data_IF_723232121492
#
_entry.id   IF_723232121492
#
_cell.length_a   1.000
_cell.length_b   1.000
_cell.length_c   1.000
_cell.angle_alpha   90.00
_cell.angle_beta   90.00
_cell.angle_gamma   90.00
#
_symmetry.space_group_name_H-M   'P 1'
#
loop_
_entity.id
_entity.type
_entity.pdbx_description
1 polymer ?
#
# COMPACT_ATOMS: atom_id res chain seq x y z
N UNK A 1 21.61 -25.50 -26.00
CA UNK A 1 20.96 -26.48 -24.78
C UNK A 1 22.29 -26.90 -23.95
N UNK A 2 23.59 -26.72 -24.95
CA UNK A 2 24.53 -26.60 -24.03
C UNK A 2 25.04 -25.62 -22.96
N UNK A 3 24.43 -24.48 -23.46
CA UNK A 3 24.81 -23.44 -21.95
C UNK A 3 24.11 -23.55 -20.89
N UNK A 4 23.08 -23.71 -21.17
CA UNK A 4 21.57 -24.22 -19.97
C UNK A 4 22.35 -24.84 -19.24
N UNK A 5 22.78 -26.14 -19.44
CA UNK A 5 23.07 -27.69 -18.73
C UNK A 5 24.43 -27.00 -18.06
N UNK A 6 25.10 -26.62 -18.80
CA UNK A 6 26.59 -26.13 -18.20
C UNK A 6 26.05 -25.29 -16.90
N UNK A 7 25.40 -23.87 -17.08
CA UNK A 7 24.63 -23.15 -15.97
C UNK A 7 24.24 -23.86 -14.75
N UNK A 8 24.08 -24.83 -14.61
CA UNK A 8 22.42 -25.65 -13.90
C UNK A 8 23.80 -26.61 -12.97
N UNK A 9 24.64 -27.17 -14.13
CA UNK A 9 26.15 -27.78 -13.42
C UNK A 9 26.29 -26.74 -12.31
N UNK A 10 26.82 -25.95 -12.93
CA UNK A 10 27.38 -24.86 -11.85
C UNK A 10 26.74 -24.67 -10.38
N UNK A 11 25.54 -24.44 -10.90
CA UNK A 11 24.69 -23.76 -9.65
C UNK A 11 24.38 -25.14 -8.79
N UNK A 12 24.93 -25.93 -9.05
CA UNK A 12 24.52 -27.45 -8.25
C UNK A 12 25.72 -28.01 -7.74
N UNK A 13 27.37 -27.82 -8.19
CA UNK A 13 28.25 -27.98 -7.88
C UNK A 13 28.28 -26.91 -6.34
N UNK A 14 27.77 -25.56 -6.87
CA UNK A 14 27.46 -24.93 -5.32
C UNK A 14 26.85 -25.32 -4.33
N UNK A 15 26.02 -26.42 -4.67
CA UNK A 15 25.33 -27.21 -3.84
C UNK A 15 23.57 -26.10 -3.11
N UNK A 16 23.50 -25.67 -4.40
CA UNK A 16 21.82 -25.29 -4.68
C UNK A 16 21.04 -25.74 -5.59
N UNK A 17 19.77 -25.71 -5.01
CA UNK A 17 18.90 -25.67 -6.42
C UNK A 17 17.86 -24.62 -6.80
N UNK A 18 17.96 -25.39 -8.34
CA UNK A 18 17.09 -24.67 -8.93
C UNK A 18 15.30 -24.78 -9.19
N UNK A 19 15.29 -23.58 -8.57
CA UNK A 19 13.25 -23.66 -9.05
C UNK A 19 12.80 -22.70 -10.71
N UNK A 20 11.89 -23.57 -11.63
CA UNK A 20 12.07 -22.93 -12.43
C UNK A 20 10.55 -23.00 -12.75
N UNK A 21 9.94 -21.95 -12.55
CA UNK A 21 8.57 -21.70 -13.70
C UNK A 21 8.53 -21.69 -15.19
N UNK A 22 7.62 -22.06 -15.83
CA UNK A 22 7.37 -21.83 -17.03
C UNK A 22 6.44 -21.46 -17.87
N UNK A 23 5.93 -19.98 -18.12
CA UNK A 23 4.87 -19.75 -18.44
C UNK A 23 5.16 -19.17 -19.87
N UNK A 24 4.69 -19.99 -20.39
CA UNK A 24 3.83 -19.83 -21.81
C UNK A 24 2.81 -19.75 -22.51
N UNK A 25 1.65 -18.81 -21.91
CA UNK A 25 0.57 -18.43 -21.46
C UNK A 25 0.10 -17.40 -22.37
N UNK A 26 1.39 -16.83 -22.85
CA UNK A 26 1.34 -15.64 -23.44
C UNK A 26 1.47 -15.66 -24.85
N UNK A 27 2.36 -16.85 -25.43
CA UNK A 27 2.43 -17.07 -27.19
C UNK A 27 3.88 -16.87 -27.02
N UNK A 28 4.58 -16.68 -26.48
CA UNK A 28 6.04 -16.37 -26.17
C UNK A 28 6.67 -17.17 -24.58
N UNK A 29 7.59 -17.91 -25.16
CA UNK A 29 8.73 -18.84 -23.76
C UNK A 29 8.69 -17.36 -23.05
N UNK A 30 8.16 -17.53 -21.93
CA UNK A 30 9.13 -16.96 -20.37
C UNK A 30 9.07 -17.62 -19.25
N UNK A 31 10.05 -17.23 -18.49
CA UNK A 31 10.63 -18.58 -17.60
C UNK A 31 10.50 -17.64 -15.95
N UNK A 32 10.20 -17.92 -14.61
CA UNK A 32 10.93 -17.37 -13.50
C UNK A 32 11.51 -18.28 -13.05
N UNK A 33 12.86 -17.75 -12.90
CA UNK A 33 14.08 -18.94 -12.01
C UNK A 33 14.25 -18.33 -10.53
N UNK A 34 14.45 -19.34 -9.25
CA UNK A 34 14.52 -18.90 -8.32
C UNK A 34 15.68 -19.87 -8.05
N UNK A 35 16.74 -19.36 -7.05
CA UNK A 35 17.54 -19.96 -6.78
C UNK A 35 18.32 -19.70 -5.35
N UNK A 36 17.51 -20.32 -4.19
CA UNK A 36 18.10 -20.03 -2.67
C UNK A 36 19.39 -19.78 -2.24
N UNK A 37 19.66 -18.61 -1.87
CA UNK A 37 20.95 -17.86 -1.69
C UNK A 37 21.45 -17.53 -2.72
N UNK A 38 20.98 -17.05 -3.56
CA UNK A 38 22.05 -16.38 -4.29
C UNK A 38 21.12 -15.76 -5.70
N UNK A 39 19.37 -15.67 -5.54
CA UNK A 39 19.02 -14.71 -6.74
C UNK A 39 17.97 -13.84 -5.98
N UNK A 40 18.31 -14.11 -4.51
CA UNK A 40 17.37 -13.24 -3.75
C UNK A 40 17.98 -11.37 -3.79
N UNK A 41 16.39 -10.40 -4.45
CA UNK A 41 17.01 -8.94 -4.11
C UNK A 41 17.02 -8.53 -3.06
N UNK A 42 16.30 -9.04 -2.13
CA UNK A 42 15.82 -8.95 -1.07
C UNK A 42 16.68 -9.38 0.22
N UNK A 43 16.90 -9.52 1.50
CA UNK A 43 17.22 -10.64 2.45
C UNK A 43 15.79 -10.86 3.26
N UNK A 44 16.06 -12.34 3.51
CA UNK A 44 14.94 -13.13 4.07
C UNK A 44 14.47 -12.36 5.35
N UNK A 45 14.86 -11.90 6.27
CA UNK A 45 15.47 -10.91 7.12
C UNK A 45 14.12 -9.71 7.47
N UNK A 46 14.47 -9.30 6.08
CA UNK A 46 13.49 -8.19 5.18
C UNK A 46 11.93 -8.37 5.18
N UNK A 47 11.30 -9.45 5.81
CA UNK A 47 10.34 -10.22 4.99
C UNK A 47 9.60 -9.61 6.26
N UNK A 48 10.04 -9.67 7.42
CA UNK A 48 9.49 -9.69 8.93
C UNK A 48 9.35 -8.31 9.17
N UNK A 49 9.89 -6.67 8.27
CA UNK A 49 9.50 -5.68 8.31
C UNK A 49 9.24 -4.64 7.82
N UNK A 50 9.35 -5.12 6.41
CA UNK A 50 8.89 -4.76 5.19
C UNK A 50 8.44 -5.22 3.99
N UNK A 51 7.58 -6.37 4.95
CA UNK A 51 6.40 -7.09 4.07
C UNK A 51 5.51 -5.59 3.32
N UNK A 52 5.53 -5.94 2.31
CA UNK A 52 4.21 -5.42 1.92
C UNK A 52 2.61 -5.42 1.57
N UNK A 53 2.87 -6.63 2.47
CA UNK A 53 1.36 -7.21 2.79
C UNK A 53 0.85 -6.82 3.88
N UNK A 54 1.83 -5.95 5.15
CA UNK A 54 1.31 -5.76 6.07
C UNK A 54 0.00 -4.46 6.11
N UNK A 55 -0.17 -3.95 4.93
CA UNK A 55 -1.50 -3.26 4.88
C UNK A 55 -2.76 -3.78 4.35
N UNK A 56 -2.74 -5.18 4.26
CA UNK A 56 -3.68 -5.81 2.99
C UNK A 56 -5.35 -5.84 4.64
N UNK A 57 -4.59 -5.80 5.85
CA UNK A 57 -5.87 -5.71 6.68
C UNK A 57 -6.05 -4.30 6.77
N UNK A 58 -5.66 -3.29 6.64
CA UNK A 58 -6.73 -1.92 6.62
C UNK A 58 -6.80 -1.48 5.34
N UNK A 59 -6.51 -2.28 4.26
CA UNK A 59 -6.77 -1.61 2.81
C UNK A 59 -8.12 -1.32 2.56
N UNK A 60 -8.77 -2.26 3.29
CA UNK A 60 -10.67 -2.48 3.03
C UNK A 60 -11.25 -1.28 3.48
N UNK A 61 -10.61 -0.82 4.59
CA UNK A 61 -11.23 0.77 5.31
C UNK A 61 -10.55 1.94 4.10
N UNK A 62 -9.05 1.87 4.42
CA UNK A 62 -8.70 2.99 3.59
C UNK A 62 -9.47 3.13 2.25
N UNK A 63 -9.36 2.13 1.45
CA UNK A 63 -10.14 2.57 0.25
C UNK A 63 -11.58 3.36 0.18
N UNK A 64 -11.96 3.16 0.99
CA UNK A 64 -13.68 3.40 1.33
C UNK A 64 -13.45 4.95 2.64
N UNK A 65 -12.05 5.38 2.96
CA UNK A 65 -11.41 6.31 3.75
C UNK A 65 -12.26 7.45 4.31
N UNK A 66 -13.13 8.03 2.91
CA UNK A 66 -14.39 9.60 3.31
C UNK A 66 -15.26 8.94 3.64
N UNK A 67 -15.81 7.64 3.51
CA UNK A 67 -16.87 7.40 3.52
C UNK A 67 -17.49 6.51 5.09
N UNK A 68 -16.23 6.44 5.84
CA UNK A 68 -15.98 5.75 7.00
C UNK A 68 -17.08 6.05 8.39
N UNK A 69 -17.31 5.77 8.91
CA UNK A 69 -18.65 5.83 9.83
C UNK A 69 -17.45 6.22 11.39
N UNK A 70 -17.70 7.09 12.23
CA UNK A 70 -17.49 7.29 13.24
C UNK A 70 -16.47 5.99 14.18
N UNK A 71 -17.20 5.04 14.28
CA UNK A 71 -16.80 3.64 14.77
C UNK A 71 -15.50 3.00 14.18
N UNK A 72 -15.79 3.12 12.80
CA UNK A 72 -14.96 2.32 11.89
C UNK A 72 -13.32 3.59 12.26
N UNK A 73 -13.86 4.81 11.67
CA UNK A 73 -12.47 5.66 12.32
C UNK A 73 -11.58 5.45 13.60
N UNK A 74 -12.37 4.78 14.99
CA UNK A 74 -11.83 4.75 15.99
C UNK A 74 -11.64 3.45 16.22
N UNK A 75 -11.63 2.15 15.13
CA UNK A 75 -10.96 1.32 15.47
C UNK A 75 -10.22 1.36 14.18
N UNK A 76 -9.92 2.37 13.16
CA UNK A 76 -8.96 1.97 12.18
C UNK A 76 -7.12 2.86 13.04
N UNK A 77 -7.78 3.76 13.88
CA UNK A 77 -6.33 4.65 13.98
C UNK A 77 -5.69 3.19 15.45
N UNK A 78 -6.33 2.77 16.27
CA UNK A 78 -5.46 1.43 17.01
C UNK A 78 -5.00 0.67 15.72
N UNK A 79 -5.15 0.29 14.83
CA UNK A 79 -5.08 -0.92 14.41
C UNK A 79 -3.60 -0.45 13.45
N UNK A 80 -3.62 1.46 13.03
CA UNK A 80 -2.57 1.76 12.52
C UNK A 80 -1.39 1.95 13.25
N UNK A 81 -1.84 2.19 14.87
CA UNK A 81 -0.81 3.10 15.58
C UNK A 81 -0.32 1.46 16.03
N UNK A 82 -1.21 0.17 15.77
CA UNK A 82 -0.35 -1.17 16.11
C UNK A 82 0.85 -1.99 14.89
N UNK A 83 0.43 -1.63 13.48
CA UNK A 83 0.89 -2.12 12.59
C UNK A 83 2.35 -1.17 12.75
N UNK A 84 2.97 -0.15 13.13
CA UNK A 84 4.28 0.85 13.64
C UNK A 84 4.23 1.33 12.11
N UNK A 85 3.99 1.56 11.69
CA UNK A 85 4.32 1.90 10.20
C UNK A 85 4.91 3.23 9.93
N UNK A 86 5.92 3.21 9.68
CA UNK A 86 6.52 4.58 9.02
C UNK A 86 5.64 5.83 8.96
N UNK A 87 5.96 6.90 9.64
CA UNK A 87 4.76 7.75 9.47
C UNK A 87 4.95 8.65 7.74
N UNK A 88 6.51 8.89 7.29
CA UNK A 88 6.63 9.30 6.20
C UNK A 88 6.31 8.06 4.83
N UNK A 89 6.01 7.31 4.71
CA UNK A 89 5.92 5.74 4.14
C UNK A 89 4.34 6.53 3.37
N UNK A 90 4.14 6.51 2.09
CA UNK A 90 3.10 6.85 1.39
C UNK A 90 2.02 5.99 1.69
N UNK A 91 1.10 6.18 1.81
CA UNK A 91 -0.30 5.56 1.25
C UNK A 91 -0.65 4.93 0.42
N UNK A 92 -0.43 5.32 -0.70
CA UNK A 92 -0.82 4.98 -1.48
C UNK A 92 0.42 3.18 -2.38
N UNK A 93 1.71 3.61 -1.92
CA UNK A 93 2.29 2.35 -2.18
C UNK A 93 1.27 0.94 -0.70
N UNK A 94 1.22 1.32 0.13
CA UNK A 94 0.20 0.27 1.48
C UNK A 94 -1.01 -0.08 0.18
N UNK A 95 -1.87 0.70 -0.37
CA UNK A 95 -3.03 0.74 -1.20
C UNK A 95 -2.81 -0.20 -2.42
N UNK A 96 -1.68 -0.53 -3.14
CA UNK A 96 -0.98 -0.74 -4.14
C UNK A 96 -1.82 0.07 -5.27
N UNK A 97 -2.30 1.18 -4.48
CA UNK A 97 -2.86 2.09 -5.62
C UNK A 97 -1.76 2.46 -6.92
N UNK A 98 -2.46 2.46 -8.09
CA UNK A 98 -1.90 3.13 -9.45
C UNK A 98 -2.32 4.37 -9.60
N UNK A 99 -1.96 5.63 -9.30
CA UNK A 99 -2.66 6.78 -9.15
C UNK A 99 -1.31 7.89 -10.06
N UNK A 100 -1.94 9.05 -10.79
CA UNK A 100 -1.24 10.47 -11.15
C UNK A 100 -0.88 10.84 -10.10
N UNK A 101 0.49 11.48 -10.31
CA UNK A 101 1.68 12.10 -9.61
C UNK A 101 0.69 13.49 -9.07
N UNK A 102 -0.12 14.19 -9.63
CA UNK A 102 -0.79 15.33 -9.27
C UNK A 102 -1.90 15.44 -8.58
N UNK A 103 -2.12 13.91 -7.84
CA UNK A 103 -3.23 13.44 -6.64
C UNK A 103 -2.98 13.76 -5.80
N UNK A 104 -3.86 14.38 -4.32
CA UNK A 104 -3.12 13.74 -3.23
C UNK A 104 -3.41 12.76 -2.34
N UNK A 105 -3.50 11.74 -3.13
CA UNK A 105 -3.47 10.59 -2.68
C UNK A 105 -2.08 10.08 -2.99
N UNK A 106 -1.36 10.47 -3.98
CA UNK A 106 0.07 10.80 -3.97
C UNK A 106 1.19 11.02 -3.11
N UNK A 107 0.58 12.41 -2.95
CA UNK A 107 1.56 13.07 -1.61
C UNK A 107 0.88 12.53 -0.06
N UNK A 108 0.17 11.62 0.10
CA UNK A 108 -0.63 11.08 1.58
C UNK A 108 0.25 10.53 1.99
N UNK A 109 0.71 10.60 3.16
CA UNK A 109 1.99 9.40 3.77
C UNK A 109 0.76 9.16 5.13
N UNK A 110 1.28 8.38 6.04
CA UNK A 110 0.77 8.01 6.74
C UNK A 110 0.81 8.42 8.15
N UNK A 111 1.90 9.66 8.16
CA UNK A 111 1.92 10.13 9.73
C UNK A 111 0.19 11.09 9.30
N UNK A 112 0.22 12.00 8.01
CA UNK A 112 -0.99 12.27 7.73
C UNK A 112 -2.35 12.26 8.33
N UNK A 113 -2.00 10.96 7.43
CA UNK A 113 -3.82 10.08 8.20
C UNK A 113 -3.72 9.73 9.26
N UNK A 114 -3.09 9.63 10.37
CA UNK A 114 -2.88 9.22 11.45
C UNK A 114 -3.44 10.84 12.04
N UNK A 115 -3.13 11.73 11.92
CA UNK A 115 -3.35 13.19 12.35
C UNK A 115 -4.22 13.07 11.45
N UNK A 116 -5.54 13.10 10.78
CA UNK A 116 -6.61 13.24 10.32
C UNK A 116 -7.66 12.07 10.89
N UNK A 117 -7.64 11.23 11.28
CA UNK A 117 -8.07 10.52 11.97
C UNK A 117 -8.23 10.55 13.77
N UNK A 118 -7.17 10.85 14.23
CA UNK A 118 -7.09 11.97 15.23
C UNK A 118 -8.06 12.62 15.72
N UNK A 119 -7.24 14.00 14.61
CA UNK A 119 -8.65 15.08 14.56
C UNK A 119 -10.32 14.33 14.62
N UNK A 120 -10.54 13.47 13.77
CA UNK A 120 -11.67 13.05 13.20
C UNK A 120 -12.81 12.49 14.60
N UNK A 121 -11.75 11.72 15.03
CA UNK A 121 -12.13 11.08 16.50
C UNK A 121 -12.40 11.98 17.81
N UNK A 122 -11.51 13.44 17.61
CA UNK A 122 -11.57 14.07 18.66
C UNK A 122 -10.49 14.15 19.44
N UNK A 123 -9.37 13.30 19.24
CA UNK A 123 -8.00 12.76 20.66
C UNK A 123 -7.16 14.31 19.58
N UNK A 124 -7.39 15.36 21.03
CA UNK A 124 -6.76 16.25 20.85
C UNK A 124 -4.76 15.96 20.70
N UNK A 125 -4.75 14.89 21.63
CA UNK A 125 -3.01 15.00 22.06
C UNK A 125 -2.38 14.22 20.70
N UNK A 126 -3.47 13.18 20.58
CA UNK A 126 -2.67 12.65 18.78
C UNK A 126 -2.71 13.81 17.96
N UNK A 127 -3.89 13.98 17.68
CA UNK A 127 -3.64 15.22 16.84
C UNK A 127 -2.83 16.28 16.79
N UNK A 128 -2.11 16.80 17.73
CA UNK A 128 -1.16 17.86 18.19
C UNK A 128 -0.06 16.94 17.72
N UNK A 129 0.48 16.20 18.14
CA UNK A 129 1.57 15.11 17.76
C UNK A 129 2.10 15.24 16.10
N UNK A 130 0.70 14.76 15.58
CA UNK A 130 0.28 14.61 14.31
C UNK A 130 0.78 16.03 13.40
N UNK A 131 0.10 17.12 14.14
CA UNK A 131 0.51 18.29 13.70
C UNK A 131 1.80 18.81 13.90
N UNK A 132 2.61 18.74 14.76
CA UNK A 132 4.15 18.43 15.06
C UNK A 132 4.85 17.81 13.53
N UNK A 133 4.50 16.41 13.63
CA UNK A 133 5.63 15.99 13.04
C UNK A 133 5.26 16.35 11.37
N UNK A 134 4.08 16.98 10.87
CA UNK A 134 3.73 17.77 9.11
C UNK A 134 4.67 19.15 9.44
N UNK A 135 4.76 19.58 10.62
CA UNK A 135 5.23 20.69 10.52
C UNK A 135 6.96 20.63 10.01
N UNK A 136 7.35 19.38 10.63
CA UNK A 136 8.98 18.98 10.43
C UNK A 136 9.09 18.23 8.93
N UNK A 137 7.88 17.89 8.29
CA UNK A 137 7.94 16.98 7.08
C UNK A 137 8.35 17.96 6.24
N UNK A 138 8.89 18.24 5.51
CA UNK A 138 9.51 18.83 4.38
C UNK A 138 8.94 18.81 2.83
N UNK A 139 8.42 18.26 2.95
CA UNK A 139 8.25 17.49 0.91
C UNK A 139 6.46 17.85 1.26
N UNK A 140 5.65 18.05 2.16
CA UNK A 140 4.59 18.37 1.92
C UNK A 140 4.53 19.51 1.17
N UNK A 141 3.14 19.92 0.30
CA UNK A 141 2.91 21.66 -0.27
C UNK A 141 2.71 22.26 0.85
N UNK A 142 3.63 23.66 0.82
CA UNK A 142 3.37 24.28 1.65
C UNK A 142 1.53 25.05 1.70
N UNK A 143 0.84 25.09 1.02
CA UNK A 143 -0.95 24.98 1.11
C UNK A 143 -1.17 24.16 2.17
N UNK A 144 -0.74 22.61 2.26
CA UNK A 144 -1.30 21.68 2.81
C UNK A 144 -0.61 21.84 4.25
N UNK A 145 0.35 22.72 4.22
CA UNK A 145 0.85 22.09 6.23
C UNK A 145 0.42 23.56 6.16
N UNK A 146 -0.13 24.80 5.64
CA UNK A 146 -0.51 25.79 6.45
C UNK A 146 -2.24 25.79 7.12
N UNK A 147 -2.58 24.56 6.29
CA UNK A 147 -4.42 24.37 6.87
C UNK A 147 -3.53 23.74 7.73
N UNK A 148 -2.56 22.78 8.33
CA UNK A 148 -2.38 22.25 9.87
C UNK A 148 -1.94 22.89 11.19
N UNK A 149 -1.66 23.90 10.00
CA UNK A 149 -1.14 25.33 11.46
C UNK A 149 -1.96 26.08 11.75
N UNK A 150 -2.88 26.20 11.01
CA UNK A 150 -4.36 26.67 10.98
C UNK A 150 -5.08 25.62 12.07
N UNK A 151 -5.31 24.69 12.03
CA UNK A 151 -6.13 23.37 12.34
C UNK A 151 -5.72 24.06 14.06
N UNK A 152 -4.29 23.54 14.56
CA UNK A 152 -3.26 23.99 15.84
C UNK A 152 -3.72 25.29 16.05
N UNK A 153 -3.63 25.94 15.29
CA UNK A 153 -4.24 27.92 15.70
C UNK A 153 -5.43 27.50 16.55
N UNK A 154 -6.35 27.23 15.93
CA UNK A 154 -7.60 26.51 16.49
C UNK A 154 -7.85 26.21 17.48
N UNK A 155 -6.90 25.02 17.33
CA UNK A 155 -7.12 24.05 18.87
C UNK A 155 -6.67 24.82 19.48
N UNK A 156 -5.67 25.60 19.99
CA UNK A 156 -5.19 26.49 20.91
C UNK A 156 -5.51 27.87 21.07
N UNK A 157 -6.70 27.77 20.69
CA UNK A 157 -7.97 29.27 21.03
C UNK A 157 -9.15 28.87 21.69
N UNK A 158 -9.75 29.19 23.11
CA UNK A 158 -10.65 29.16 24.22
C UNK A 158 -11.61 29.73 23.11
N UNK A 159 -11.72 30.56 22.37
CA UNK A 159 -12.97 31.12 21.28
C UNK A 159 -12.75 31.36 20.20
N UNK A 160 -13.00 31.00 18.82
CA UNK A 160 -12.52 30.78 17.62
C UNK A 160 -13.40 31.82 17.26
N UNK A 161 -14.63 32.22 17.53
CA UNK A 161 -15.04 33.11 17.33
C UNK A 161 -14.58 35.09 17.20
N UNK A 162 -14.19 34.83 18.60
CA UNK A 162 -13.43 36.00 18.63
C UNK A 162 -12.33 36.83 17.48
N UNK A 163 -12.38 35.23 17.15
CA UNK A 163 -10.34 35.72 16.90
C UNK A 163 -10.66 34.97 15.09
N UNK A 164 -11.92 34.57 14.63
CA UNK A 164 -12.09 34.72 12.95
C UNK A 164 -11.28 35.34 12.08
N UNK A 165 -12.10 36.52 12.46
CA UNK A 165 -11.40 37.22 11.34
C UNK A 165 -9.81 37.79 11.15
N UNK A 166 -9.11 37.85 12.46
CA UNK A 166 -7.61 37.50 12.48
C UNK A 166 -6.96 36.89 12.09
N UNK A 167 -7.75 35.20 12.13
CA UNK A 167 -7.48 34.01 11.45
C UNK A 167 -7.12 33.86 10.17
N UNK A 168 -8.66 34.68 9.43
CA UNK A 168 -9.02 35.04 8.45
C UNK A 168 -7.60 35.83 7.54
N UNK A 169 -7.44 36.76 7.76
CA UNK A 169 -6.70 37.71 7.47
C UNK A 169 -4.83 36.96 7.56
N UNK A 170 -4.37 36.36 8.19
CA UNK A 170 -3.53 35.21 8.50
C UNK A 170 -3.30 34.32 7.57
N UNK A 171 -4.55 33.51 7.45
CA UNK A 171 -4.25 31.91 6.78
C UNK A 171 -5.20 32.29 5.43
N UNK A 172 -5.95 33.07 5.64
CA UNK A 172 -7.10 33.16 4.11
C UNK A 172 -8.35 32.11 4.37
N UNK A 173 -9.08 33.21 3.59
CA UNK A 173 -10.64 32.62 4.28
C UNK A 173 -10.70 31.28 3.15
N UNK A 174 -10.28 30.70 2.54
CA UNK A 174 -10.27 29.25 1.65
C UNK A 174 -9.28 28.83 2.89
N UNK A 175 -8.24 28.60 3.53
CA UNK A 175 -7.26 27.54 4.40
C UNK A 175 -8.18 27.85 5.90
N UNK A 176 -8.60 28.54 6.20
CA UNK A 176 -9.26 28.98 7.14
C UNK A 176 -10.77 27.88 7.22
N UNK A 177 -11.09 27.68 6.49
CA UNK A 177 -12.77 26.67 5.41
C UNK A 177 -12.44 25.75 6.37
N UNK A 178 -10.96 25.43 5.18
CA UNK A 178 -10.52 23.75 5.26
C UNK A 178 -10.24 23.39 6.39
N UNK A 179 -9.90 24.61 7.40
CA UNK A 179 -9.73 23.96 9.01
C UNK A 179 -10.26 23.97 10.27
N UNK A 180 -11.59 24.36 9.66
CA UNK A 180 -12.65 24.65 10.75
C UNK A 180 -13.57 23.06 10.02
N UNK A 181 -13.62 22.53 8.55
CA UNK A 181 -14.52 21.42 8.39
C UNK A 181 -14.02 20.07 9.12
N UNK A 182 -13.05 20.52 9.63
CA UNK A 182 -13.00 18.95 10.20
C UNK A 182 -13.05 18.58 11.57
N UNK A 183 -13.25 19.92 12.29
CA UNK A 183 -13.21 20.08 13.76
C UNK A 183 -14.64 20.51 13.79
N UNK A 184 -15.23 20.87 12.96
CA UNK A 184 -17.49 20.55 12.96
C UNK A 184 -17.70 19.10 12.47
N UNK A 185 -16.61 18.54 12.16
CA UNK A 185 -17.19 16.99 11.44
C UNK A 185 -17.74 17.47 10.09
N UNK A 186 -17.70 18.96 9.13
CA UNK A 186 -18.54 18.63 7.75
C UNK A 186 -17.79 18.08 6.85
N UNK A 187 -16.19 17.51 7.02
CA UNK A 187 -15.24 17.09 6.12
C UNK A 187 -14.29 16.58 6.59
N UNK A 188 -14.29 15.14 6.69
CA UNK A 188 -13.48 15.07 8.01
C UNK A 188 -11.75 14.33 7.28
N UNK A 189 -11.78 14.50 5.58
CA UNK A 189 -10.94 14.71 5.32
C UNK A 189 -10.59 15.20 3.82
N UNK A 190 -10.17 16.58 4.02
CA UNK A 190 -9.63 17.35 2.79
C UNK A 190 -9.40 17.01 1.31
N UNK A 191 -9.71 17.11 0.09
CA UNK A 191 -9.29 16.93 -0.67
C UNK A 191 -8.88 15.23 -1.45
N UNK A 192 -9.32 14.67 -0.74
CA UNK A 192 -9.14 12.93 -1.07
C UNK A 192 -10.51 12.93 -1.78
N UNK A 193 -10.86 12.62 -2.92
CA UNK A 193 -11.27 11.84 -4.09
C UNK A 193 -11.64 10.02 -3.62
N UNK A 194 -12.99 9.58 -3.39
CA UNK A 194 -13.60 8.57 -3.66
C UNK A 194 -12.72 7.58 -4.53
N UNK A 195 -11.83 6.33 -3.49
CA UNK A 195 -11.36 5.21 -4.56
C UNK A 195 -12.39 4.21 -5.07
N UNK A 196 -13.52 4.00 -4.03
CA UNK A 196 -14.08 2.29 -4.21
C UNK A 196 -13.50 1.71 -4.27
N UNK A 197 -14.25 0.64 -4.01
CA UNK A 197 -13.87 -0.63 -3.80
C UNK A 197 -12.82 -1.02 -4.50
N UNK A 198 -13.03 -1.08 -5.96
CA UNK A 198 -11.67 -1.84 -7.11
C UNK A 198 -10.98 0.16 -7.39
N UNK A 199 -11.35 0.65 -6.98
CA UNK A 199 -9.77 1.66 -7.02
C UNK A 199 -11.00 2.24 -8.21
N UNK A 200 -12.24 2.51 -8.46
CA UNK A 200 -12.78 3.16 -9.61
C UNK A 200 -12.03 4.90 -10.11
N UNK A 201 -12.02 5.28 -8.24
CA UNK A 201 -11.44 6.89 -8.48
C UNK A 201 -10.32 7.18 -9.18
N UNK A 202 -8.88 6.21 -9.69
CA UNK A 202 -8.11 6.38 -10.53
C UNK A 202 -8.28 6.01 -11.80
N UNK A 203 -8.37 6.57 -12.73
CA UNK A 203 -8.16 6.16 -14.28
C UNK A 203 -7.09 5.29 -14.77
N UNK A 204 -5.84 5.68 -13.88
CA UNK A 204 -4.74 4.63 -13.85
C UNK A 204 -5.15 3.56 -13.75
N UNK A 205 -5.37 2.95 -12.62
CA UNK A 205 -5.64 2.07 -11.89
C UNK A 205 -6.29 1.29 -12.61
N UNK A 206 -7.69 1.76 -12.71
CA UNK A 206 -8.73 1.23 -14.11
C UNK A 206 -7.59 0.30 -15.07
N UNK A 207 -7.00 1.44 -15.73
CA UNK A 207 -6.08 0.64 -17.13
C UNK A 207 -5.32 -0.26 -16.78
N UNK A 208 -4.36 -0.52 -15.14
CA UNK A 208 -3.90 -1.34 -14.88
C UNK A 208 -5.01 -2.58 -15.10
N UNK A 209 -5.88 -2.42 -14.64
CA UNK A 209 -7.16 -3.32 -14.21
C UNK A 209 -7.44 -4.40 -15.51
N UNK A 210 -7.69 -3.11 -16.75
CA UNK A 210 -8.12 -3.56 -18.10
C UNK A 210 -6.77 -4.20 -18.90
N UNK A 211 -5.37 -4.08 -18.46
CA UNK A 211 -4.55 -4.66 -18.60
C UNK A 211 -4.46 -6.14 -18.44
N UNK A 212 -4.60 -6.08 -17.25
CA UNK A 212 -4.40 -7.80 -16.34
C UNK A 212 -5.63 -8.37 -17.09
N UNK A 213 -6.81 -7.87 -17.21
CA UNK A 213 -8.05 -8.81 -17.33
C UNK A 213 -7.72 -9.38 -18.93
N UNK A 214 -6.83 -8.70 -19.83
CA UNK A 214 -6.41 -9.42 -20.91
C UNK A 214 -5.15 -10.55 -20.72
N UNK A 215 -4.54 -10.39 -19.86
CA UNK A 215 -3.71 -11.34 -19.36
C UNK A 215 -4.33 -12.75 -18.97
N UNK A 216 -5.49 -12.10 -17.99
CA UNK A 216 -6.25 -13.67 -17.42
C UNK A 216 -7.21 -14.42 -18.54
N UNK A 217 -7.96 -13.04 -19.14
CA UNK A 217 -9.07 -14.00 -20.76
C UNK A 217 -7.72 -14.98 -21.32
N UNK A 218 -7.04 -14.46 -21.41
CA UNK A 218 -6.17 -15.60 -22.34
C UNK A 218 -5.48 -16.67 -22.11
N UNK A 219 -5.31 -16.29 -20.13
CA UNK A 219 -5.12 -18.02 -19.44
C UNK A 219 -6.42 -18.69 -19.36
N UNK A 220 -7.74 -18.04 -18.94
CA UNK A 220 -8.63 -18.96 -19.41
C UNK A 220 -8.71 -19.74 -20.11
N UNK A 221 -8.84 -18.76 -21.76
CA UNK A 221 -8.98 -19.34 -22.98
C UNK A 221 -8.33 -20.68 -23.27
N UNK A 222 -6.76 -20.80 -22.57
CA UNK A 222 -6.15 -21.78 -23.25
C UNK A 222 -6.15 -22.72 -22.18
N UNK A 223 -6.64 -22.91 -20.98
CA UNK A 223 -6.74 -23.89 -19.95
C UNK A 223 -7.94 -24.91 -20.80
N UNK A 224 -8.83 -24.17 -21.70
CA UNK A 224 -10.41 -24.78 -22.06
C UNK A 224 -10.00 -25.27 -23.46
N UNK A 225 -8.84 -24.96 -24.05
CA UNK A 225 -8.66 -25.35 -25.54
C UNK A 225 -7.13 -26.65 -25.31
N UNK A 226 -7.28 -26.77 -23.61
CA UNK A 226 -5.90 -28.31 -23.70
C UNK A 226 -6.93 -29.33 -22.96
N UNK A 227 -7.25 -29.98 -22.90
CA UNK A 227 -8.21 -31.15 -21.76
C UNK A 227 -6.41 -31.73 -22.02
N UNK A 228 -6.33 -32.08 -20.88
CA UNK A 228 -4.83 -33.27 -20.10
C UNK A 228 -4.09 -33.33 -21.42
N UNK A 229 -3.16 -32.69 -22.25
CA UNK A 229 -1.74 -33.31 -22.58
C UNK A 229 -0.68 -33.59 -21.68
N UNK A 230 -0.88 -34.84 -21.57
CA UNK A 230 0.51 -35.15 -20.72
C UNK A 230 1.60 -34.35 -20.03
N UNK A 231 1.89 -34.49 -19.23
CA UNK A 231 2.96 -33.64 -18.07
C UNK A 231 3.84 -35.19 -18.02
N UNK A 232 4.96 -34.86 -18.32
CA UNK A 232 5.79 -36.04 -17.96
C UNK A 232 5.68 -36.78 -16.75
N UNK A 233 5.58 -37.82 -16.23
CA UNK A 233 5.04 -38.14 -15.42
C UNK A 233 6.17 -38.14 -14.02
N UNK A 234 6.53 -37.12 -13.30
CA UNK A 234 7.35 -37.32 -12.40
C UNK A 234 7.12 -38.45 -11.51
N UNK A 235 8.75 -39.37 -11.54
CA UNK A 235 8.35 -40.81 -10.68
C UNK A 235 7.85 -40.41 -9.68
N UNK A 236 7.09 -41.12 -8.56
CA UNK A 236 6.34 -41.09 -7.75
C UNK A 236 7.83 -41.64 -6.07
N UNK A 237 7.92 -40.90 -5.48
CA UNK A 237 9.30 -40.95 -4.37
C UNK A 237 8.97 -42.70 -4.03
N UNK A 238 9.96 -43.32 -4.66
CA UNK A 238 10.44 -44.71 -3.74
C UNK A 238 11.30 -44.18 -2.05
N UNK A 239 10.13 -44.55 -1.34
CA UNK A 239 10.93 -44.44 0.10
C UNK A 239 11.77 -45.85 -0.01
N UNK A 240 13.24 -45.24 0.03
CA UNK A 240 14.03 -46.58 0.36
C UNK A 240 14.10 -47.05 1.46
N UNK A 241 13.75 -48.03 1.85
CA UNK A 241 13.92 -49.08 3.26
C UNK A 241 15.54 -49.16 2.76
N UNK A 242 16.16 -48.99 4.44
CA UNK A 242 17.56 -49.50 4.47
C UNK A 242 16.84 -50.97 4.67
N UNK A 243 17.89 -51.61 4.49
CA UNK A 243 18.08 -52.94 4.95
C UNK A 243 19.40 -52.69 5.58
N UNK A 244 19.61 -52.97 6.75
CA UNK A 244 20.97 -53.23 7.21
C UNK A 244 21.59 -54.76 6.81
N UNK A 245 22.77 -54.98 6.46
CA UNK A 245 23.21 -56.17 6.90
C UNK A 245 23.88 -56.52 8.16
N UNK A 246 23.34 -57.95 9.22
CA UNK A 246 24.09 -58.91 9.47
C UNK A 246 24.55 -58.16 11.23
#
# INVERSE_FOLDING_TARGET
>A
MEDYAWLCECIKAEGKDIYVANCTEQGAYSCRILVHGMSEIYPVKGLAWENNSIGNHIRPALVRLPGLSDDELKALLPDLQTLNLNYERPLWEILGLAISVDTVWKEFRIGELKTLLALAIGDEESTREGCDWIRHFQEMKPARVLVYRCIESLMNLDNTENYRRSLQLLYGAKTLRQAEAPLDHSEKFFGLDTLGADMQGSAMHQTLLAAYDKLFNRRLNQRCIRPSASAPRARPLRRAHRRSPA
#
